data_IF_289233063049
#
_entry.id   IF_289233063049
#
_cell.length_a   1.000
_cell.length_b   1.000
_cell.length_c   1.000
_cell.angle_alpha   90.00
_cell.angle_beta   90.00
_cell.angle_gamma   90.00
#
_symmetry.space_group_name_H-M   'P 1'
#
loop_
_entity.id
_entity.type
_entity.pdbx_description
1 polymer ?
#
# COMPACT_ATOMS: atom_id res chain seq x y z
N UNK A 1 -5.98 -19.05 20.94
CA UNK A 1 -6.82 -19.47 20.48
C UNK A 1 -7.76 -19.17 19.58
N UNK A 2 -8.49 -18.39 20.60
CA UNK A 2 -9.44 -17.81 19.88
C UNK A 2 -8.72 -16.13 19.34
N UNK A 3 -7.61 -15.84 19.66
CA UNK A 3 -7.13 -14.83 19.03
C UNK A 3 -7.39 -14.72 17.49
N UNK A 4 -6.46 -16.12 17.31
CA UNK A 4 -6.24 -16.25 15.71
C UNK A 4 -7.72 -16.77 15.27
N UNK A 5 -9.13 -17.10 15.75
CA UNK A 5 -10.00 -17.10 15.24
C UNK A 5 -10.01 -15.45 14.64
N UNK A 6 -10.24 -14.89 15.55
CA UNK A 6 -10.76 -13.43 15.83
C UNK A 6 -10.19 -12.68 14.36
N UNK A 7 -8.65 -12.57 14.12
CA UNK A 7 -7.80 -12.25 13.11
C UNK A 7 -8.39 -12.83 11.73
N UNK A 8 -8.63 -13.95 11.55
CA UNK A 8 -9.13 -14.57 10.57
C UNK A 8 -10.55 -14.09 10.39
N UNK A 9 -11.61 -13.59 11.02
CA UNK A 9 -12.36 -13.06 10.82
C UNK A 9 -12.57 -11.45 10.34
N UNK A 10 -11.03 -11.01 10.17
CA UNK A 10 -11.32 -9.59 9.81
C UNK A 10 -11.64 -9.19 8.38
N UNK A 11 -12.50 -8.05 8.42
CA UNK A 11 -12.35 -7.38 7.14
C UNK A 11 -11.59 -6.16 6.37
N UNK A 12 -11.91 -5.94 5.29
CA UNK A 12 -10.71 -4.91 4.33
C UNK A 12 -11.13 -3.62 5.48
N UNK A 13 -12.89 -3.35 6.28
CA UNK A 13 -13.06 -1.91 6.72
C UNK A 13 -12.30 -1.52 7.96
N UNK A 14 -11.57 -3.31 8.68
CA UNK A 14 -11.21 -3.38 10.14
C UNK A 14 -9.81 -2.60 10.03
N UNK A 15 -9.13 -2.41 8.59
CA UNK A 15 -7.60 -2.17 8.69
C UNK A 15 -7.95 -0.20 8.45
N UNK A 16 -9.12 0.23 7.89
CA UNK A 16 -8.79 1.44 7.67
C UNK A 16 -8.89 2.52 8.68
N UNK A 17 -8.39 3.48 9.01
CA UNK A 17 -7.59 3.89 8.14
C UNK A 17 -6.24 3.51 7.96
N UNK A 18 -5.50 3.43 6.69
CA UNK A 18 -4.10 2.91 6.73
C UNK A 18 -2.81 4.27 6.63
N UNK A 19 -2.03 3.98 7.61
CA UNK A 19 -1.16 4.72 7.49
C UNK A 19 -0.26 5.60 6.02
N UNK A 20 -0.30 6.38 5.61
CA UNK A 20 0.20 6.31 4.57
C UNK A 20 1.39 5.82 4.28
N UNK A 21 2.70 5.68 4.64
CA UNK A 21 3.51 4.48 4.33
C UNK A 21 2.53 3.11 3.92
N UNK A 22 1.86 2.38 4.71
CA UNK A 22 1.11 1.09 4.30
C UNK A 22 0.28 1.34 3.32
N UNK A 23 0.05 2.30 2.73
CA UNK A 23 -0.84 2.54 1.77
C UNK A 23 -0.29 2.53 0.61
N UNK A 24 0.67 3.11 0.67
CA UNK A 24 2.31 3.71 -0.62
C UNK A 24 2.41 1.65 -0.77
N UNK A 25 3.20 1.23 0.25
CA UNK A 25 3.49 -0.15 0.37
C UNK A 25 2.59 -0.80 -0.28
N UNK A 26 1.12 -0.73 0.14
CA UNK A 26 0.17 -1.81 -0.85
C UNK A 26 0.21 -1.58 -1.94
N UNK A 27 0.32 -0.06 -2.60
CA UNK A 27 0.51 0.35 -3.87
C UNK A 27 1.44 -0.08 -4.64
N UNK A 28 2.73 -0.32 -4.25
CA UNK A 28 3.46 -0.74 -5.00
C UNK A 28 3.80 -2.17 -5.64
N UNK A 29 2.97 -3.50 -4.11
CA UNK A 29 3.06 -4.76 -4.21
C UNK A 29 1.32 -4.80 -5.32
N UNK A 30 0.91 -3.71 -5.60
CA UNK A 30 -0.58 -4.17 -6.42
C UNK A 30 0.00 -4.37 -7.81
N UNK A 31 1.35 -3.44 -8.38
CA UNK A 31 1.74 -3.88 -9.16
C UNK A 31 2.79 -4.82 -9.62
N UNK A 32 3.34 -5.69 -8.52
CA UNK A 32 4.15 -6.22 -8.81
C UNK A 32 5.04 -7.13 -7.30
N UNK A 33 5.42 -8.02 -7.27
CA UNK A 33 6.53 -8.20 -6.08
C UNK A 33 7.37 -7.43 -6.47
N UNK A 34 8.15 -7.59 -4.34
CA UNK A 34 8.69 -6.58 -4.68
C UNK A 34 9.67 -7.38 -3.11
N UNK A 35 10.69 -6.70 -3.23
CA UNK A 35 11.79 -6.75 -1.84
C UNK A 35 11.84 -5.34 -1.26
N UNK A 36 12.65 -5.29 0.23
CA UNK A 36 11.77 -4.28 1.03
C UNK A 36 12.75 -2.83 -0.04
N UNK A 37 13.95 -3.10 -0.21
CA UNK A 37 14.79 -1.97 -0.71
C UNK A 37 14.33 -1.60 -2.24
N UNK A 38 13.42 -2.21 -3.19
CA UNK A 38 12.63 -1.87 -4.01
C UNK A 38 11.67 -1.48 -4.06
N UNK A 39 11.06 -1.29 -2.80
CA UNK A 39 9.74 -0.95 -2.20
C UNK A 39 10.60 0.61 -2.00
N UNK A 40 11.56 1.14 -1.47
CA UNK A 40 11.78 1.84 -0.71
C UNK A 40 12.00 2.77 -2.01
N UNK A 41 12.47 2.05 -2.98
CA UNK A 41 13.00 2.89 -4.53
C UNK A 41 11.27 3.18 -5.02
N UNK A 42 10.44 2.52 -4.82
CA UNK A 42 9.76 2.50 -5.76
C UNK A 42 8.83 3.52 -5.12
N UNK A 43 8.75 3.93 -3.59
CA UNK A 43 8.05 4.94 -3.26
C UNK A 43 8.64 6.13 -2.99
N UNK A 44 9.82 6.27 -3.04
CA UNK A 44 10.77 7.23 -3.73
C UNK A 44 10.08 8.06 -5.03
N UNK A 45 10.22 7.10 -5.69
CA UNK A 45 9.99 7.51 -7.22
C UNK A 45 8.41 7.69 -7.75
N UNK A 46 7.46 7.27 -6.53
CA UNK A 46 6.19 7.88 -7.16
C UNK A 46 5.82 8.88 -6.58
N UNK A 47 6.73 9.40 -5.06
CA UNK A 47 6.23 10.42 -4.84
C UNK A 47 7.60 11.64 -5.06
N UNK A 48 7.90 11.29 -5.57
CA UNK A 48 8.74 12.73 -6.54
C UNK A 48 10.14 12.38 -5.22
N UNK A 49 10.52 12.17 -4.33
CA UNK A 49 11.41 12.03 -3.20
C UNK A 49 10.65 12.27 -1.77
N UNK A 50 9.40 13.22 -1.91
CA UNK A 50 8.73 13.85 -0.57
C UNK A 50 8.45 12.34 0.20
N UNK A 51 8.84 11.42 0.13
CA UNK A 51 8.32 10.16 0.77
C UNK A 51 9.51 9.05 0.68
N UNK A 52 10.44 9.10 2.06
CA UNK A 52 11.57 8.49 2.03
C UNK A 52 11.61 7.03 2.77
N UNK A 53 11.07 6.11 3.22
CA UNK A 53 11.29 5.39 4.36
C UNK A 53 12.53 5.32 4.86
N UNK A 54 12.85 5.19 5.81
CA UNK A 54 14.23 4.55 6.59
C UNK A 54 13.97 2.72 6.33
N UNK A 55 14.86 2.22 6.39
CA UNK A 55 14.90 0.91 6.42
C UNK A 55 14.25 0.30 7.87
N UNK A 56 14.37 0.72 8.78
CA UNK A 56 13.58 0.33 10.36
C UNK A 56 12.26 0.40 10.09
N UNK A 57 11.88 1.95 9.50
CA UNK A 57 10.73 2.15 9.25
C UNK A 57 9.59 1.21 8.34
N UNK A 58 10.21 1.26 7.38
CA UNK A 58 9.78 0.27 6.29
C UNK A 58 9.45 -1.24 6.69
N UNK A 59 10.87 -1.73 7.92
CA UNK A 59 10.54 -3.39 7.91
C UNK A 59 9.50 -3.37 8.91
N UNK A 60 9.37 -2.50 9.80
CA UNK A 60 8.40 -2.28 10.94
C UNK A 60 6.83 -2.29 10.34
N UNK A 61 7.11 -1.60 9.06
CA UNK A 61 5.11 -1.85 8.13
C UNK A 61 5.30 -2.70 7.39
N UNK A 62 6.38 -3.34 7.18
CA UNK A 62 6.02 -5.27 6.41
C UNK A 62 5.86 -5.84 7.52
N UNK A 63 6.27 -5.99 8.95
CA UNK A 63 6.04 -6.92 9.18
C UNK A 63 4.66 -6.71 9.80
N UNK A 64 4.11 -5.55 10.56
CA UNK A 64 2.58 -5.56 10.80
C UNK A 64 1.86 -5.79 9.81
N UNK A 65 2.21 -5.31 8.43
CA UNK A 65 1.13 -5.74 7.14
C UNK A 65 1.22 -7.23 7.38
N UNK A 66 2.79 -8.22 7.21
CA UNK A 66 2.37 -9.62 7.51
C UNK A 66 1.43 -10.14 8.55
N UNK A 67 1.70 -8.90 9.68
CA UNK A 67 0.78 -10.04 10.54
C UNK A 67 -0.37 -9.43 10.82
N UNK A 68 -1.17 -9.14 9.60
CA UNK A 68 -2.58 -8.33 9.30
C UNK A 68 -2.68 -9.28 7.90
N UNK A 69 -1.96 -10.00 7.26
CA UNK A 69 -2.62 -11.08 6.42
C UNK A 69 -2.49 -10.00 5.25
N UNK A 70 -2.37 -8.72 5.19
CA UNK A 70 -2.40 -8.02 4.00
C UNK A 70 -1.60 -7.97 2.82
N UNK A 71 -0.11 -8.81 3.07
CA UNK A 71 0.50 -9.10 2.63
C UNK A 71 1.38 -10.14 2.90
N UNK A 72 2.27 -11.08 2.10
CA UNK A 72 2.57 -12.23 2.44
C UNK A 72 4.19 -11.89 1.88
N UNK A 73 4.94 -13.33 2.25
CA UNK A 73 6.12 -13.92 1.65
C UNK A 73 5.79 -14.16 0.09
N UNK A 74 6.81 -13.82 -0.85
CA UNK A 74 6.58 -14.37 -1.87
C UNK A 74 6.81 -15.80 -2.03
N UNK A 75 6.70 -16.70 -2.76
CA UNK A 75 8.12 -18.13 -2.79
C UNK A 75 8.63 -17.72 -3.99
N UNK A 76 8.41 -17.14 -5.10
CA UNK A 76 9.24 -16.86 -6.24
C UNK A 76 9.85 -15.62 -5.97
N UNK A 77 10.79 -15.44 -6.87
CA UNK A 77 11.58 -14.70 -7.15
C UNK A 77 11.14 -14.04 -8.26
N UNK A 78 10.64 -12.97 -8.72
CA UNK A 78 10.58 -12.34 -10.29
C UNK A 78 11.83 -12.19 -10.99
N UNK A 79 13.06 -12.03 -9.87
CA UNK A 79 14.47 -11.58 -11.20
C UNK A 79 15.27 -13.00 -10.84
N UNK A 80 16.00 -13.47 -12.04
CA UNK A 80 16.41 -14.75 -11.51
C UNK A 80 17.61 -13.76 -11.69
N UNK A 81 18.68 -13.93 -10.74
CA UNK A 81 20.24 -12.80 -10.35
C UNK A 81 20.19 -12.33 -9.31
N UNK A 82 18.95 -11.85 -8.72
CA UNK A 82 18.93 -11.54 -7.62
C UNK A 82 18.96 -12.18 -6.57
N UNK A 83 19.47 -11.02 -5.50
CA UNK A 83 20.50 -11.63 -4.13
C UNK A 83 19.52 -12.07 -3.40
N UNK A 84 20.18 -13.90 -3.50
CA UNK A 84 19.16 -15.16 -2.71
C UNK A 84 18.67 -15.04 -1.34
N UNK A 85 19.72 -13.89 -0.72
CA UNK A 85 18.55 -13.54 0.61
C UNK A 85 18.05 -12.40 0.85
N UNK A 86 17.76 -11.86 -0.35
CA UNK A 86 16.41 -10.92 -0.44
C UNK A 86 15.05 -11.60 -0.31
N UNK A 87 14.33 -10.85 0.68
CA UNK A 87 12.94 -11.27 1.11
C UNK A 87 11.79 -10.91 -0.17
N UNK A 88 11.07 -11.17 -0.73
CA UNK A 88 9.98 -10.68 -1.64
C UNK A 88 9.10 -10.99 -1.10
N UNK A 89 7.71 -10.02 -1.11
CA UNK A 89 6.53 -9.48 -0.55
C UNK A 89 5.54 -9.42 -1.90
N UNK A 90 4.55 -10.31 -1.54
CA UNK A 90 3.25 -9.92 -2.31
C UNK A 90 1.93 -9.53 -1.67
N UNK A 91 0.95 -9.16 -2.29
CA UNK A 91 -0.30 -8.43 -2.00
C UNK A 91 -1.41 -9.74 -2.08
N UNK A 92 -1.69 -10.02 -0.44
CA UNK A 92 -3.30 -10.54 -0.69
C UNK A 92 -4.15 -10.16 -0.79
N UNK A 93 -4.63 -11.35 -0.97
CA UNK A 93 -6.52 -10.70 -1.83
C UNK A 93 -6.84 -9.81 -1.09
N UNK A 94 -6.96 -10.08 0.35
CA UNK A 94 -7.01 -9.21 1.55
C UNK A 94 -6.37 -7.49 1.16
N UNK A 95 -5.63 -7.89 1.38
CA UNK A 95 -4.47 -6.54 1.20
C UNK A 95 -4.96 -5.52 0.06
N UNK A 96 -5.12 -6.34 -1.06
CA UNK A 96 -5.72 -5.63 -2.56
C UNK A 96 -6.89 -5.08 -1.91
N UNK A 97 -8.49 -5.83 -1.59
CA UNK A 97 -9.42 -5.48 -1.22
C UNK A 97 -9.10 -4.05 -0.01
N UNK A 98 -8.44 -4.28 0.67
CA UNK A 98 -8.34 -2.94 1.56
C UNK A 98 -7.77 -1.53 1.00
N UNK A 99 -6.61 -2.06 -0.11
CA UNK A 99 -5.96 -0.61 -0.57
C UNK A 99 -7.07 0.06 -1.34
N UNK A 100 -8.24 -0.74 -2.36
CA UNK A 100 -9.22 0.02 -3.07
C UNK A 100 -10.27 0.26 -1.97
N UNK A 101 -10.44 0.01 -0.61
CA UNK A 101 -10.76 0.77 -0.10
C UNK A 101 -10.63 1.91 0.58
N UNK A 102 -9.32 1.77 0.82
CA UNK A 102 -8.55 3.08 0.87
C UNK A 102 -8.61 3.97 0.15
N UNK A 103 -8.38 3.78 -1.07
CA UNK A 103 -8.33 4.58 -2.37
C UNK A 103 -10.24 4.99 -2.39
N UNK A 104 -10.86 4.28 -2.36
CA UNK A 104 -12.17 5.26 -2.73
C UNK A 104 -12.40 6.43 -1.48
N UNK A 105 -12.03 5.56 -0.27
CA UNK A 105 -12.35 6.65 1.31
C UNK A 105 -11.24 7.41 0.65
N UNK A 106 -9.84 7.82 -0.08
CA UNK A 106 -9.30 9.02 0.02
C UNK A 106 -10.10 9.97 -1.03
N UNK A 107 -10.66 9.06 -1.82
CA UNK A 107 -11.46 9.78 -3.50
C UNK A 107 -12.50 10.48 -2.88
N UNK A 108 -13.18 10.15 -1.81
CA UNK A 108 -14.40 10.90 -1.70
C UNK A 108 -14.06 11.81 -0.48
N UNK A 109 -12.91 11.68 0.14
CA UNK A 109 -12.34 12.77 0.72
C UNK A 109 -12.02 13.99 -0.10
N UNK A 110 -11.20 13.94 -1.06
CA UNK A 110 -10.87 14.58 -1.82
C UNK A 110 -12.20 15.41 -2.53
N UNK A 111 -13.13 14.60 -2.74
CA UNK A 111 -14.69 15.22 -3.60
C UNK A 111 -14.74 16.09 -2.29
N UNK A 112 -14.75 16.00 -1.20
CA UNK A 112 -15.23 16.92 -0.09
C UNK A 112 -14.75 18.05 -0.23
N UNK A 113 -13.19 18.04 -0.66
CA UNK A 113 -12.50 19.25 -0.04
C UNK A 113 -12.70 19.90 -1.53
N UNK A 114 -12.78 19.21 -2.36
CA UNK A 114 -13.28 19.97 -3.62
C UNK A 114 -14.70 20.82 -3.58
N UNK A 115 -15.64 20.34 -2.82
CA UNK A 115 -16.79 21.00 -2.27
C UNK A 115 -16.92 21.86 -1.86
N UNK A 116 -15.77 22.31 -0.75
CA UNK A 116 -14.78 23.01 0.10
C UNK A 116 -14.37 24.00 -0.52
N UNK A 117 -13.67 24.37 -1.38
CA UNK A 117 -13.13 25.06 -2.31
C UNK A 117 -11.89 25.06 -1.80
N UNK A 118 -11.08 23.93 -1.42
CA UNK A 118 -9.98 23.57 -1.12
C UNK A 118 -8.84 22.96 -2.36
N UNK A 119 -9.48 22.76 -3.62
CA UNK A 119 -9.22 21.92 -4.80
C UNK A 119 -9.73 22.68 -5.55
N UNK A 120 -9.45 22.57 -6.89
CA UNK A 120 -9.89 22.87 -7.80
C UNK A 120 -10.84 22.18 -8.48
N UNK A 121 -11.99 22.08 -8.94
CA UNK A 121 -12.84 21.03 -9.30
C UNK A 121 -12.91 20.63 -10.42
N UNK A 122 -12.09 20.87 -11.27
CA UNK A 122 -11.17 20.19 -12.66
C UNK A 122 -10.09 19.19 -12.27
N UNK A 123 -9.49 19.57 -11.09
CA UNK A 123 -8.38 18.64 -10.54
C UNK A 123 -8.07 17.19 -11.44
N UNK A 124 -9.43 16.52 -11.27
CA UNK A 124 -9.14 15.33 -11.29
C UNK A 124 -9.43 14.77 -12.66
N UNK A 125 -9.80 15.89 -13.36
CA UNK A 125 -10.72 15.77 -14.93
C UNK A 125 -9.84 16.35 -15.90
N UNK A 126 -9.27 17.21 -15.28
CA UNK A 126 -8.67 17.85 -16.72
C UNK A 126 -7.61 17.62 -17.51
N UNK A 127 -7.31 16.23 -17.50
CA UNK A 127 -6.64 15.38 -18.30
C UNK A 127 -7.49 15.30 -19.59
N UNK A 128 -8.86 14.99 -19.21
CA UNK A 128 -9.60 14.42 -19.93
C UNK A 128 -10.13 15.39 -20.86
N UNK A 129 -10.23 16.62 -20.75
CA UNK A 129 -10.68 17.94 -21.49
C UNK A 129 -9.64 18.82 -22.16
N UNK A 130 -8.38 18.67 -21.72
CA UNK A 130 -7.55 19.80 -22.21
C UNK A 130 -7.32 19.34 -23.38
#
# INVERSE_FOLDING_TARGET
MESAAFKAARSPQDFLPLTPLSFLVLMVLADRDSHGYGIIKEVERRTDGSTRPGTGTLYTALQRLTDDDLIQEAEQRPDIGDDSRRRYYSLTALGRQTAQLEAERMANLVGLAIDSDLLPHTAGSSHGES
#
